data_IF_291229865274
#
_entry.id   IF_291229865274
#
_cell.length_a   1.000
_cell.length_b   1.000
_cell.length_c   1.000
_cell.angle_alpha   90.00
_cell.angle_beta   90.00
_cell.angle_gamma   90.00
#
_symmetry.space_group_name_H-M   'P 1'
#
loop_
_entity.id
_entity.type
_entity.pdbx_description
1 polymer ?
#
# COMPACT_ATOMS: atom_id res chain seq x y z
N UNK A 1 26.66 -6.61 -14.69
CA UNK A 1 25.75 -7.62 -14.46
C UNK A 1 24.77 -7.50 -15.74
N UNK A 2 24.71 -8.44 -16.65
CA UNK A 2 23.87 -7.89 -17.46
C UNK A 2 22.63 -9.00 -17.37
N UNK A 3 21.46 -8.02 -17.06
CA UNK A 3 19.73 -8.75 -16.83
C UNK A 3 19.51 -9.84 -17.89
N UNK A 4 19.62 -10.59 -17.97
CA UNK A 4 19.55 -12.41 -18.73
C UNK A 4 17.49 -11.32 -19.17
N UNK A 5 17.36 -12.07 -20.60
CA UNK A 5 16.10 -12.04 -21.13
C UNK A 5 15.18 -12.68 -20.10
N UNK A 6 13.82 -11.98 -20.05
CA UNK A 6 12.84 -12.94 -19.41
C UNK A 6 12.12 -13.31 -20.45
N UNK A 7 11.97 -14.61 -20.11
CA UNK A 7 11.76 -16.28 -21.31
C UNK A 7 10.36 -16.70 -20.65
N UNK A 8 9.01 -15.95 -20.63
CA UNK A 8 7.67 -16.05 -20.37
C UNK A 8 6.93 -15.26 -21.54
N UNK A 9 5.45 -16.15 -21.29
CA UNK A 9 4.46 -15.58 -22.39
C UNK A 9 3.91 -14.30 -22.19
N UNK A 10 4.45 -13.69 -21.25
CA UNK A 10 4.10 -12.26 -20.93
C UNK A 10 4.91 -11.08 -21.89
N UNK A 11 3.76 -10.42 -22.10
CA UNK A 11 4.39 -9.56 -23.95
C UNK A 11 5.33 -8.65 -23.14
N UNK A 12 6.53 -8.50 -23.75
CA UNK A 12 7.48 -7.49 -23.57
C UNK A 12 7.05 -5.86 -22.99
N UNK A 13 5.74 -5.62 -24.02
CA UNK A 13 5.39 -4.17 -23.55
C UNK A 13 4.92 -3.93 -22.03
N UNK A 14 4.81 -5.17 -21.11
CA UNK A 14 4.17 -4.72 -19.64
C UNK A 14 5.68 -4.61 -18.56
N UNK A 15 6.47 -5.77 -19.00
CA UNK A 15 7.69 -5.61 -18.20
C UNK A 15 8.63 -4.88 -18.04
N UNK A 16 8.81 -3.97 -19.00
CA UNK A 16 9.70 -2.63 -19.29
C UNK A 16 9.33 -1.30 -18.58
N UNK A 17 7.62 -1.41 -18.30
CA UNK A 17 7.24 0.18 -17.90
C UNK A 17 7.54 0.83 -16.28
N UNK A 18 7.24 -0.52 -15.40
CA UNK A 18 7.58 -0.25 -14.62
C UNK A 18 8.91 0.09 -13.95
N UNK A 19 10.17 -0.11 -14.28
CA UNK A 19 11.76 0.08 -14.16
C UNK A 19 12.20 1.36 -14.44
N UNK A 20 10.97 2.34 -15.03
CA UNK A 20 11.08 3.52 -15.17
C UNK A 20 10.86 4.71 -13.84
N UNK A 21 10.04 4.14 -13.22
CA UNK A 21 9.75 4.68 -12.14
C UNK A 21 10.09 4.06 -11.28
N UNK A 22 10.83 3.06 -10.65
CA UNK A 22 11.60 2.54 -9.89
C UNK A 22 13.07 3.30 -9.09
N UNK A 23 13.29 3.56 -7.89
CA UNK A 23 14.14 4.56 -7.16
C UNK A 23 14.92 3.78 -6.23
N UNK A 24 15.96 3.62 -6.22
CA UNK A 24 16.84 2.97 -5.00
C UNK A 24 16.45 3.79 -3.55
N UNK A 25 16.14 2.97 -2.54
CA UNK A 25 15.61 3.05 -1.24
C UNK A 25 15.61 2.08 -0.13
N UNK A 26 15.27 2.98 1.11
CA UNK A 26 14.80 1.83 2.10
C UNK A 26 13.64 0.64 1.73
N UNK A 27 14.27 -0.58 1.71
CA UNK A 27 13.01 -1.40 1.33
C UNK A 27 11.90 -1.50 2.28
N UNK A 28 12.39 -1.23 3.53
CA UNK A 28 10.94 -1.15 4.42
C UNK A 28 9.86 -0.50 3.85
N UNK A 29 10.07 0.77 3.29
CA UNK A 29 9.38 1.23 2.93
C UNK A 29 8.11 0.66 1.61
N UNK A 30 8.71 -0.18 1.22
CA UNK A 30 8.09 -1.46 0.04
C UNK A 30 6.83 -2.65 1.02
N UNK A 31 8.03 -2.85 2.01
CA UNK A 31 7.19 -3.92 3.24
C UNK A 31 6.73 -3.13 3.90
N UNK A 32 6.55 -1.95 4.37
CA UNK A 32 4.98 -1.45 4.89
C UNK A 32 4.17 -1.19 3.91
N UNK A 33 4.26 -0.69 2.70
CA UNK A 33 3.50 -0.53 1.87
C UNK A 33 2.82 -1.78 1.57
N UNK A 34 3.50 -3.26 1.33
CA UNK A 34 2.95 -4.49 1.29
C UNK A 34 1.99 -4.96 2.54
N UNK A 35 2.23 -4.40 3.73
CA UNK A 35 1.66 -4.31 5.19
C UNK A 35 0.46 -3.71 5.06
N UNK A 36 0.30 -2.57 4.48
CA UNK A 36 -0.80 -1.59 4.20
C UNK A 36 -1.81 -2.05 3.63
N UNK A 37 -1.31 -2.63 2.39
CA UNK A 37 -2.37 -3.04 1.78
C UNK A 37 -3.14 -4.98 2.49
N UNK A 38 -2.13 -5.39 3.31
CA UNK A 38 -2.78 -6.71 3.74
C UNK A 38 -3.62 -6.37 4.68
N UNK A 39 -5.24 -7.03 4.71
CA UNK A 39 -6.31 -7.01 5.24
C UNK A 39 -5.86 -8.44 6.50
N UNK A 40 -6.60 -8.05 7.15
CA UNK A 40 -6.75 -9.25 8.27
C UNK A 40 -8.23 -9.18 8.98
N UNK A 41 -8.42 -10.42 9.26
CA UNK A 41 -9.58 -10.76 10.15
C UNK A 41 -9.94 -9.67 11.30
N UNK A 42 -10.85 -8.94 11.10
CA UNK A 42 -11.29 -7.73 12.35
C UNK A 42 -11.17 -6.36 11.98
N UNK A 43 -9.99 -6.03 10.65
CA UNK A 43 -9.93 -5.31 9.96
C UNK A 43 -11.14 -4.31 9.63
N UNK A 44 -11.45 -2.83 9.59
CA UNK A 44 -12.59 -2.20 9.78
C UNK A 44 -12.83 -2.46 7.82
N UNK A 45 -13.86 -2.87 7.14
CA UNK A 45 -14.05 -2.72 5.60
C UNK A 45 -13.12 -1.79 5.01
N UNK A 46 -12.32 -2.31 3.81
CA UNK A 46 -11.47 -1.42 3.19
C UNK A 46 -12.91 -0.91 1.60
N UNK A 47 -11.93 -0.52 1.20
CA UNK A 47 -13.13 -0.13 -0.31
C UNK A 47 -13.10 -1.36 -1.07
N UNK A 48 -12.70 -2.71 -0.80
CA UNK A 48 -12.77 -3.98 -1.65
C UNK A 48 -13.82 -4.84 -0.54
N UNK A 49 -15.08 -5.42 -1.12
CA UNK A 49 -15.37 -6.10 -0.68
C UNK A 49 -15.22 -7.20 0.51
N UNK A 50 -14.51 -7.66 0.09
CA UNK A 50 -13.40 -9.25 0.46
C UNK A 50 -12.29 -8.83 0.30
N UNK A 51 -11.07 -8.74 0.55
CA UNK A 51 -9.76 -9.03 0.65
C UNK A 51 -9.15 -10.38 0.84
N UNK A 52 -8.49 -10.58 -0.20
CA UNK A 52 -7.91 -12.44 0.05
C UNK A 52 -7.00 -12.84 1.03
N UNK A 53 -6.39 -11.99 1.45
CA UNK A 53 -6.17 -12.05 2.60
C UNK A 53 -6.07 -11.85 4.52
N UNK A 54 -7.72 -11.57 4.49
CA UNK A 54 -8.22 -12.50 5.51
C UNK A 54 -8.82 -13.50 5.32
N UNK A 55 -8.65 -14.89 4.18
CA UNK A 55 -9.09 -15.83 4.14
C UNK A 55 -8.18 -17.00 5.51
N UNK A 56 -8.94 -17.99 5.65
CA UNK A 56 -8.04 -19.10 6.42
C UNK A 56 -6.47 -19.27 5.92
N UNK A 57 -5.32 -19.46 6.25
CA UNK A 57 -3.90 -19.85 5.61
C UNK A 57 -3.16 -18.79 5.68
N UNK A 58 -3.54 -17.51 5.05
CA UNK A 58 -2.97 -15.95 5.16
C UNK A 58 -2.10 -15.99 6.71
N UNK A 59 -1.07 -15.10 6.61
CA UNK A 59 -0.46 -15.37 7.91
C UNK A 59 -0.64 -13.56 8.31
N UNK A 60 -1.04 -13.12 9.67
CA UNK A 60 -0.50 -11.98 9.87
C UNK A 60 0.32 -10.84 9.00
N UNK A 61 -0.26 -9.37 9.75
CA UNK A 61 1.34 -8.70 9.22
C UNK A 61 2.23 -8.72 10.15
N UNK A 62 1.77 -9.25 11.59
CA UNK A 62 2.98 -9.53 12.18
C UNK A 62 4.13 -10.42 11.95
N UNK A 63 3.43 -11.72 11.48
CA UNK A 63 4.12 -12.45 11.04
C UNK A 63 4.74 -12.26 9.84
N UNK A 64 4.62 -11.82 9.09
CA UNK A 64 4.76 -11.58 7.61
C UNK A 64 6.13 -10.74 7.85
N UNK A 65 6.06 -9.33 8.70
CA UNK A 65 7.09 -8.92 9.37
C UNK A 65 8.28 -9.33 9.73
N UNK A 66 7.47 -9.91 10.91
CA UNK A 66 9.04 -10.99 11.24
C UNK A 66 9.78 -12.04 10.17
N UNK A 67 8.88 -12.73 9.47
CA UNK A 67 9.49 -13.52 8.40
C UNK A 67 10.53 -12.80 7.69
N UNK A 68 10.56 -11.70 7.24
CA UNK A 68 10.93 -10.85 6.31
C UNK A 68 12.05 -10.37 6.84
N UNK A 69 12.18 -9.67 8.09
CA UNK A 69 13.17 -9.91 9.16
C UNK A 69 14.13 -11.30 9.51
N UNK A 70 13.60 -11.92 9.23
CA UNK A 70 14.37 -13.26 9.55
C UNK A 70 15.34 -13.71 8.80
N UNK A 71 14.85 -13.52 6.99
CA UNK A 71 15.30 -13.83 5.81
C UNK A 71 16.26 -12.57 5.52
N UNK A 72 16.06 -11.34 5.49
CA UNK A 72 17.17 -10.36 4.96
C UNK A 72 18.45 -9.76 6.65
N UNK A 73 17.92 -10.21 7.05
CA UNK A 73 18.89 -9.87 8.43
C UNK A 73 18.25 -8.25 8.74
N UNK A 74 17.18 -7.72 8.42
CA UNK A 74 17.02 -6.28 8.16
C UNK A 74 16.38 -6.05 9.77
N UNK A 75 17.04 -5.13 10.07
CA UNK A 75 15.99 -4.30 11.57
C UNK A 75 14.65 -3.79 11.07
N UNK A 76 13.57 -4.34 11.88
CA UNK A 76 12.40 -3.50 11.57
C UNK A 76 12.04 -2.20 12.51
N UNK A 77 13.05 -1.75 13.43
CA UNK A 77 12.90 -0.68 14.17
C UNK A 77 12.04 0.99 13.58
N UNK A 78 12.55 0.91 12.53
CA UNK A 78 11.77 1.71 11.34
C UNK A 78 10.38 1.72 10.63
N UNK A 79 10.16 0.40 11.12
CA UNK A 79 8.83 -0.03 10.27
C UNK A 79 7.63 0.92 10.25
N UNK A 80 7.32 1.41 11.28
CA UNK A 80 6.39 1.99 12.03
C UNK A 80 6.12 3.30 11.27
N UNK A 81 7.53 3.73 11.00
CA UNK A 81 7.60 5.08 10.43
C UNK A 81 7.34 4.84 8.87
N UNK A 82 7.49 4.14 8.33
CA UNK A 82 7.51 3.91 6.43
C UNK A 82 5.67 3.43 6.64
N UNK A 83 5.03 2.80 7.68
CA UNK A 83 3.55 2.55 7.88
C UNK A 83 3.10 3.91 7.78
N UNK A 84 3.07 4.56 8.78
CA UNK A 84 2.91 5.86 8.86
C UNK A 84 3.11 6.68 6.95
N UNK A 85 4.14 7.11 7.15
CA UNK A 85 4.57 7.48 5.52
C UNK A 85 3.84 7.15 4.45
N UNK A 86 3.44 5.68 4.26
CA UNK A 86 2.58 5.08 3.21
C UNK A 86 1.52 5.67 3.35
N UNK A 87 1.26 5.41 4.72
CA UNK A 87 -0.78 5.89 5.12
C UNK A 87 -0.96 7.66 5.00
N UNK A 88 -0.01 8.44 5.20
CA UNK A 88 -0.05 9.45 4.64
C UNK A 88 -0.42 10.13 3.23
N UNK A 89 1.19 9.17 2.51
CA UNK A 89 1.16 9.15 1.39
C UNK A 89 -0.48 8.64 0.58
N UNK A 90 -0.65 7.76 0.60
CA UNK A 90 -2.14 6.91 0.33
C UNK A 90 -3.33 8.23 0.21
N UNK A 91 -3.36 8.90 1.75
CA UNK A 91 -4.25 9.87 1.76
C UNK A 91 -4.18 11.23 0.99
N UNK A 92 -3.09 11.40 0.44
CA UNK A 92 -2.70 12.83 -0.15
C UNK A 92 -3.41 12.38 -1.66
N UNK A 93 -2.51 11.07 -2.22
CA UNK A 93 -2.73 10.55 -3.75
C UNK A 93 -4.45 10.56 -3.53
N UNK A 94 -5.28 9.93 -2.99
CA UNK A 94 -6.61 9.63 -3.09
C UNK A 94 -7.29 10.97 -2.43
N UNK A 95 -6.88 12.08 -2.12
CA UNK A 95 -7.25 13.23 -1.68
C UNK A 95 -7.00 14.21 -3.31
N UNK A 96 -6.05 13.97 -3.75
CA UNK A 96 -5.95 14.73 -4.72
C UNK A 96 -6.59 14.28 -6.34
N UNK A 97 -7.63 13.05 -5.94
CA UNK A 97 -8.46 12.27 -6.64
C UNK A 97 -9.95 13.43 -6.61
N UNK A 98 -9.88 13.01 -4.98
CA UNK A 98 -11.41 14.09 -4.36
C UNK A 98 -11.64 15.07 -5.18
N UNK A 99 -10.52 16.32 -4.61
CA UNK A 99 -10.55 17.15 -5.45
C UNK A 99 -11.23 17.61 -7.09
N UNK A 100 -10.43 16.88 -7.77
CA UNK A 100 -10.72 16.74 -8.70
C UNK A 100 -12.15 16.34 -9.29
N UNK A 101 -12.25 15.35 -8.59
CA UNK A 101 -14.20 15.28 -8.72
C UNK A 101 -15.16 16.65 -8.15
N UNK A 102 -14.50 17.33 -7.15
CA UNK A 102 -15.53 18.51 -6.61
C UNK A 102 -14.97 19.53 -7.49
N UNK A 103 -14.01 19.61 -7.94
CA UNK A 103 -13.71 20.86 -9.34
C UNK A 103 -14.45 19.97 -10.42
N UNK A 104 -15.13 19.73 -10.32
CA UNK A 104 -15.86 18.89 -11.68
C UNK A 104 -15.04 18.78 -12.43
N UNK A 105 -13.61 18.41 -12.51
CA UNK A 105 -12.58 18.19 -13.89
C UNK A 105 -12.64 16.21 -13.85
N UNK A 106 -13.55 15.56 -13.53
CA UNK A 106 -14.01 14.62 -13.68
C UNK A 106 -15.45 14.01 -13.10
N UNK A 107 -16.26 13.42 -14.53
CA UNK A 107 -17.86 12.72 -13.90
C UNK A 107 -17.64 11.79 -12.45
N UNK A 108 -18.55 12.42 -11.78
CA UNK A 108 -18.98 11.76 -10.94
C UNK A 108 -19.85 10.16 -10.93
N UNK A 109 -20.39 10.29 -12.01
CA UNK A 109 -20.92 9.23 -12.20
C UNK A 109 -20.75 7.73 -11.74
N UNK A 110 -21.52 7.08 -10.58
CA UNK A 110 -21.11 5.92 -9.94
C UNK A 110 -20.07 6.34 -9.14
N UNK A 111 -19.70 7.26 -8.40
CA UNK A 111 -18.47 7.24 -7.89
C UNK A 111 -19.29 7.96 -6.31
N UNK A 112 -18.89 7.15 -5.27
CA UNK A 112 -19.40 7.58 -4.12
C UNK A 112 -18.06 8.20 -3.51
N UNK A 113 -18.47 9.59 -3.35
CA UNK A 113 -17.64 10.60 -2.79
C UNK A 113 -17.58 10.35 -1.35
N UNK A 114 -18.21 10.01 -0.38
CA UNK A 114 -18.48 10.18 0.95
C UNK A 114 -17.53 8.71 1.41
N UNK A 115 -17.69 8.12 0.62
CA UNK A 115 -16.91 6.75 0.40
C UNK A 115 -15.00 7.25 0.30
N UNK A 116 -14.76 7.92 -0.84
CA UNK A 116 -13.56 8.37 -1.07
C UNK A 116 -13.02 9.50 0.19
N UNK A 117 -14.17 9.93 1.05
CA UNK A 117 -13.44 10.77 2.08
C UNK A 117 -13.39 10.09 3.17
N UNK A 118 -14.22 9.11 3.75
CA UNK A 118 -13.84 8.40 5.07
C UNK A 118 -12.87 7.44 4.68
N UNK A 119 -12.14 7.24 3.29
CA UNK A 119 -10.81 6.76 2.92
C UNK A 119 -9.98 7.55 3.17
N UNK A 120 -10.12 8.46 3.08
CA UNK A 120 -8.68 9.34 3.62
C UNK A 120 -8.71 9.87 4.75
N UNK A 121 -9.97 10.26 5.83
CA UNK A 121 -9.94 10.17 7.19
C UNK A 121 -9.45 9.09 7.86
N UNK A 122 -10.01 7.92 7.34
CA UNK A 122 -8.81 6.91 7.87
C UNK A 122 -7.26 6.47 7.71
N UNK A 123 -6.92 6.67 6.68
CA UNK A 123 -5.60 6.69 5.94
C UNK A 123 -5.00 7.86 6.56
N UNK A 124 -5.54 8.77 7.50
CA UNK A 124 -4.61 10.23 7.92
C UNK A 124 -4.80 9.54 10.04
N UNK A 125 -6.31 9.21 10.13
CA UNK A 125 -5.84 8.66 11.65
C UNK A 125 -4.73 7.44 11.82
N UNK A 126 -5.19 6.42 10.75
CA UNK A 126 -3.76 5.18 10.97
C UNK A 126 -2.52 5.75 10.59
N UNK A 127 -2.21 6.53 9.65
CA UNK A 127 -1.10 7.58 9.75
C UNK A 127 -0.46 7.87 11.28
N UNK A 128 -1.40 8.46 12.09
CA UNK A 128 -0.93 9.15 13.04
C UNK A 128 -0.92 8.21 14.38
N UNK A 129 -1.60 6.97 14.03
CA UNK A 129 -1.53 5.83 14.76
C UNK A 129 -0.40 4.87 14.94
N UNK A 130 0.69 5.10 13.64
CA UNK A 130 1.64 4.58 13.37
C UNK A 130 2.97 5.63 13.92
N UNK A 131 2.18 6.83 13.92
CA UNK A 131 3.50 8.14 13.92
C UNK A 131 3.50 7.94 15.79
N UNK A 132 2.74 7.62 16.12
CA UNK A 132 2.48 7.61 17.95
C UNK A 132 2.95 6.21 18.48
N UNK A 133 3.98 5.79 18.18
CA UNK A 133 4.33 4.36 17.89
C UNK A 133 5.70 4.78 17.92
N UNK A 134 6.32 5.64 17.28
CA UNK A 134 7.71 5.65 17.21
C UNK A 134 8.43 6.20 18.27
#
# INVERSE_FOLDING_TARGET
>A
MRAGPCSGRWSRKYCCKAWEISTLGDALADLAYALNQWAEPGDPPGARRVAPTTLPGFPTRHVLAQRYAQRTGRDLSRLDYYIGFNRWKSAAIVHGVYARYLEGKKSTAGVDLDSLRRSIDRSLALAEAAVRRL
#
